data_IF_008051429187
#
_entry.id   IF_008051429187
#
_cell.length_a   1.000
_cell.length_b   1.000
_cell.length_c   1.000
_cell.angle_alpha   90.00
_cell.angle_beta   90.00
_cell.angle_gamma   90.00
#
_symmetry.space_group_name_H-M   'P 1'
#
loop_
_entity.id
_entity.type
_entity.pdbx_description
1 polymer ?
#
# COMPACT_ATOMS: atom_id res chain seq x y z
N UNK A 1 -19.86 8.24 -24.78
CA UNK A 1 -18.55 8.46 -24.82
C UNK A 1 -17.70 7.97 -24.28
N UNK A 2 -17.19 7.81 -25.75
CA UNK A 2 -15.87 7.34 -25.68
C UNK A 2 -14.81 7.56 -24.31
N UNK A 3 -15.22 8.65 -23.88
CA UNK A 3 -14.62 9.66 -23.16
C UNK A 3 -14.75 9.31 -21.64
N UNK A 4 -14.93 8.37 -21.51
CA UNK A 4 -15.09 8.14 -20.11
C UNK A 4 -14.07 7.54 -19.61
N UNK A 5 -13.11 6.64 -20.55
CA UNK A 5 -11.95 6.49 -19.92
C UNK A 5 -11.31 7.94 -19.91
N UNK A 6 -11.18 8.59 -21.00
CA UNK A 6 -10.29 10.27 -20.72
C UNK A 6 -10.77 11.12 -19.93
N UNK A 7 -12.17 11.02 -19.45
CA UNK A 7 -12.48 11.57 -17.91
C UNK A 7 -11.89 10.99 -16.26
N UNK A 8 -11.03 9.90 -16.46
CA UNK A 8 -10.09 9.13 -15.55
C UNK A 8 -9.25 10.36 -15.14
N UNK A 9 -8.84 10.56 -14.07
CA UNK A 9 -7.95 11.89 -13.92
C UNK A 9 -6.56 10.87 -13.94
N UNK A 10 -5.61 11.87 -14.21
CA UNK A 10 -4.00 11.58 -14.01
C UNK A 10 -3.22 12.15 -13.23
N UNK A 11 -2.54 11.64 -12.78
CA UNK A 11 -1.44 12.27 -11.94
C UNK A 11 -0.67 13.28 -12.63
N UNK A 12 -0.43 14.48 -12.80
CA UNK A 12 0.19 15.95 -13.21
C UNK A 12 1.74 15.89 -12.09
N UNK A 13 1.60 15.56 -11.28
CA UNK A 13 3.11 15.66 -10.30
C UNK A 13 2.44 14.53 -8.98
N UNK A 14 4.17 13.88 -9.06
CA UNK A 14 4.00 12.36 -7.85
C UNK A 14 5.58 12.85 -7.22
N UNK A 15 5.46 13.22 -5.93
CA UNK A 15 6.28 13.57 -5.12
C UNK A 15 6.65 12.65 -4.05
N UNK A 16 7.45 11.89 -3.74
CA UNK A 16 7.93 11.17 -2.48
C UNK A 16 8.43 11.85 -1.55
N UNK A 17 7.77 12.04 -0.34
CA UNK A 17 8.77 12.86 0.70
C UNK A 17 8.62 11.84 2.09
N UNK A 18 10.26 11.45 1.92
CA UNK A 18 10.99 10.56 2.87
C UNK A 18 10.77 10.90 4.32
N UNK A 19 10.85 12.29 4.33
CA UNK A 19 10.85 12.85 6.00
C UNK A 19 9.29 12.53 6.44
N UNK A 20 8.40 12.63 5.92
CA UNK A 20 7.07 12.64 6.43
C UNK A 20 6.85 11.12 5.78
N UNK A 21 7.16 10.59 5.25
CA UNK A 21 6.68 9.10 4.66
C UNK A 21 5.56 8.84 4.02
N UNK A 22 5.17 10.32 3.52
CA UNK A 22 3.96 10.34 2.51
C UNK A 22 4.16 10.35 0.49
N UNK A 23 3.43 9.90 -0.16
CA UNK A 23 3.42 10.24 -1.52
C UNK A 23 2.59 11.32 -1.58
N UNK A 24 2.95 12.63 -2.12
CA UNK A 24 2.29 13.24 -2.69
C UNK A 24 1.72 13.30 -3.78
N UNK A 25 0.23 12.84 -4.68
CA UNK A 25 0.37 13.11 -6.14
C UNK A 25 -0.75 13.96 -6.18
N UNK A 26 -0.69 14.85 -7.12
CA UNK A 26 -1.59 16.22 -7.92
C UNK A 26 -2.08 15.81 -9.24
N UNK A 27 -3.30 15.67 -9.47
CA UNK A 27 -4.28 14.87 -10.03
C UNK A 27 -4.95 15.92 -11.28
N UNK A 28 -4.87 15.67 -12.57
CA UNK A 28 -5.19 16.66 -13.46
C UNK A 28 -6.88 17.24 -13.62
N UNK A 29 -7.60 16.85 -12.13
CA UNK A 29 -9.40 17.07 -11.76
C UNK A 29 -9.10 18.34 -10.84
N UNK A 30 -7.59 18.69 -10.25
CA UNK A 30 -7.17 19.22 -9.09
C UNK A 30 -7.37 18.84 -7.94
N UNK A 31 -7.44 17.88 -7.90
CA UNK A 31 -7.29 16.77 -6.32
C UNK A 31 -5.76 16.37 -6.22
N UNK A 32 -5.02 16.94 -5.20
CA UNK A 32 -3.97 16.53 -4.32
C UNK A 32 -4.75 15.63 -2.99
N UNK A 33 -3.32 14.59 -3.21
CA UNK A 33 -3.42 13.82 -2.03
C UNK A 33 -2.45 13.47 -1.58
N UNK A 34 -2.46 13.59 -0.31
CA UNK A 34 -0.88 12.93 0.68
C UNK A 34 -1.07 11.53 0.81
N UNK A 35 -0.57 10.55 0.70
CA UNK A 35 -0.90 9.14 1.05
C UNK A 35 0.05 8.52 1.92
N UNK A 36 -0.13 8.03 2.86
CA UNK A 36 1.19 7.60 3.67
C UNK A 36 1.68 6.39 3.26
N UNK A 37 2.40 6.28 3.06
CA UNK A 37 3.64 5.15 2.90
C UNK A 37 3.03 3.88 3.03
N UNK A 38 2.87 4.14 4.66
CA UNK A 38 2.60 2.79 5.31
C UNK A 38 0.84 2.23 4.52
N UNK A 39 0.05 3.61 4.73
CA UNK A 39 -1.42 2.93 4.03
C UNK A 39 -0.88 2.41 2.31
N UNK A 40 -0.02 2.56 1.79
CA UNK A 40 0.26 2.15 0.54
C UNK A 40 0.51 0.55 0.68
N UNK A 41 1.39 0.65 1.68
CA UNK A 41 1.71 -0.72 1.64
C UNK A 41 1.08 -1.64 2.55
N UNK A 42 0.28 -0.94 3.33
CA UNK A 42 -1.20 -2.09 4.04
C UNK A 42 -1.91 -2.55 3.25
N UNK A 43 -2.26 -1.50 2.33
CA UNK A 43 -3.02 -2.01 0.97
C UNK A 43 -2.60 -2.04 -0.59
N UNK A 44 -1.27 -2.80 -0.54
CA UNK A 44 -0.88 -2.50 -1.61
C UNK A 44 -2.02 -3.49 -2.77
N UNK A 45 -2.01 -3.33 -3.96
CA UNK A 45 -2.54 -4.30 -4.69
C UNK A 45 -2.14 -5.80 -5.17
N UNK A 46 -1.46 -5.94 -5.02
CA UNK A 46 -0.14 -7.17 -4.71
C UNK A 46 -0.97 -8.53 -4.02
N UNK A 47 -0.65 -9.45 -4.90
CA UNK A 47 -1.03 -10.62 -4.68
C UNK A 47 -0.98 -10.96 -2.85
N UNK A 48 0.42 -10.69 -2.83
CA UNK A 48 0.71 -10.58 -1.46
C UNK A 48 0.09 -10.37 -0.49
N UNK A 49 -0.67 -8.71 -0.35
CA UNK A 49 -1.68 -8.40 -0.12
C UNK A 49 -3.01 -8.98 0.12
N UNK A 50 -3.39 -9.18 -1.65
CA UNK A 50 -4.79 -9.26 -1.27
C UNK A 50 -4.98 -11.15 -1.14
N UNK A 51 -4.00 -11.94 -1.18
CA UNK A 51 -4.60 -13.50 -0.85
C UNK A 51 -5.23 -13.63 -1.93
N UNK A 52 -5.85 -15.00 -2.38
CA UNK A 52 -6.16 -15.87 -3.45
C UNK A 52 -7.71 -15.19 -3.64
N UNK A 53 -8.26 -14.53 -2.92
CA UNK A 53 -9.68 -13.76 -3.47
C UNK A 53 -10.46 -13.04 -2.05
N UNK A 54 -11.63 -12.50 -2.31
CA UNK A 54 -12.23 -12.03 -1.02
C UNK A 54 -12.03 -12.51 0.37
N UNK A 55 -11.91 -11.72 1.11
CA UNK A 55 -12.02 -12.99 2.67
C UNK A 55 -10.12 -13.65 2.46
N UNK A 56 -9.28 -13.32 1.54
CA UNK A 56 -8.15 -14.20 1.95
C UNK A 56 -6.72 -12.74 2.30
N UNK A 57 -7.77 -11.29 2.26
CA UNK A 57 -6.47 -10.42 2.39
C UNK A 57 -5.30 -10.83 3.79
N UNK A 58 -4.11 -10.66 3.54
CA UNK A 58 -3.33 -10.70 4.19
C UNK A 58 -3.29 -9.50 5.18
N UNK A 59 -3.17 -9.02 6.52
CA UNK A 59 -3.22 -7.94 7.44
C UNK A 59 -2.06 -7.92 7.57
N UNK A 60 -1.40 -6.51 7.10
CA UNK A 60 0.13 -6.34 7.11
C UNK A 60 0.19 -5.69 8.35
N UNK A 61 0.62 -5.80 9.34
CA UNK A 61 1.40 -5.06 10.23
C UNK A 61 2.86 -4.36 10.27
N UNK A 62 3.28 -3.95 11.34
CA UNK A 62 4.98 -3.20 11.48
C UNK A 62 5.46 -2.83 10.09
N UNK A 63 4.29 -2.25 9.81
CA UNK A 63 4.61 -0.99 8.49
C UNK A 63 4.93 0.70 9.11
N UNK A 64 4.09 0.78 9.92
CA UNK A 64 4.52 2.17 10.50
C UNK A 64 5.70 3.06 10.27
N UNK A 65 6.99 2.08 10.09
CA UNK A 65 8.10 3.16 9.12
C UNK A 65 8.59 2.80 8.28
N UNK A 66 7.84 2.48 7.71
CA UNK A 66 8.24 1.95 5.95
C UNK A 66 8.54 2.84 4.81
N UNK A 67 9.64 2.78 4.23
CA UNK A 67 9.76 4.19 3.26
C UNK A 67 9.36 3.40 2.40
N UNK A 68 9.77 4.55 1.33
CA UNK A 68 10.12 3.96 -0.08
C UNK A 68 11.76 4.07 -0.58
N UNK A 69 11.74 3.08 -1.36
CA UNK A 69 13.58 2.81 -2.01
C UNK A 69 13.38 3.55 -3.52
N UNK A 70 12.21 3.36 -4.35
CA UNK A 70 12.30 3.59 -5.11
C UNK A 70 10.35 3.62 -5.80
N UNK A 71 10.77 3.97 -6.75
CA UNK A 71 9.01 4.05 -7.68
C UNK A 71 9.63 3.97 -9.02
N UNK A 72 9.07 3.22 -9.75
CA UNK A 72 9.22 3.29 -11.24
C UNK A 72 7.72 2.88 -11.87
N UNK A 73 7.94 4.20 -12.96
CA UNK A 73 6.76 3.85 -13.57
C UNK A 73 6.70 2.52 -14.59
N UNK A 74 5.42 2.67 -14.86
CA UNK A 74 4.78 1.00 -15.37
C UNK A 74 3.89 1.62 -16.16
N UNK A 75 4.30 2.14 -17.99
CA UNK A 75 3.81 2.72 -19.17
C UNK A 75 3.41 3.63 -18.61
N UNK A 76 2.14 4.42 -19.43
CA UNK A 76 1.46 5.57 -18.43
C UNK A 76 0.03 5.31 -17.75
N UNK A 77 0.16 4.10 -16.73
CA UNK A 77 -0.87 3.76 -16.21
C UNK A 77 -0.84 3.53 -14.56
N UNK A 78 0.76 3.50 -14.40
CA UNK A 78 0.51 3.29 -13.09
C UNK A 78 2.25 3.39 -12.56
N UNK A 79 2.30 3.04 -10.96
CA UNK A 79 3.67 3.13 -10.70
C UNK A 79 3.90 1.59 -9.71
N UNK A 80 5.05 1.25 -9.67
CA UNK A 80 6.00 0.36 -8.80
C UNK A 80 6.36 0.56 -7.66
N UNK A 81 6.07 0.81 -6.42
CA UNK A 81 7.21 1.48 -5.81
C UNK A 81 7.81 0.12 -5.05
N UNK A 82 9.00 0.54 -4.82
CA UNK A 82 9.84 -0.45 -3.60
C UNK A 82 9.69 -0.36 -2.17
N UNK A 83 9.19 -0.80 -1.67
CA UNK A 83 9.34 -0.91 0.13
C UNK A 83 10.27 -0.48 0.40
N UNK A 84 10.83 -0.27 1.69
CA UNK A 84 11.84 -0.75 2.61
C UNK A 84 12.06 -2.20 3.18
N UNK A 85 10.64 -2.59 3.42
CA UNK A 85 10.94 -3.56 3.72
C UNK A 85 10.71 -4.88 2.53
N UNK A 86 11.69 -4.61 1.08
CA UNK A 86 11.45 -5.08 0.36
C UNK A 86 10.13 -5.26 -1.21
N UNK A 87 9.37 -5.05 0.01
CA UNK A 87 7.84 -5.33 -0.88
C UNK A 87 8.13 -4.43 -2.21
N UNK A 88 7.87 -5.11 -3.75
CA UNK A 88 8.04 -4.49 -4.66
C UNK A 88 6.61 -5.21 -5.92
N UNK A 89 5.73 -5.27 -5.37
CA UNK A 89 5.18 -6.38 -6.12
C UNK A 89 3.52 -5.53 -6.81
N UNK A 90 3.57 -4.69 -5.85
CA UNK A 90 2.21 -3.63 -6.29
C UNK A 90 2.22 -2.79 -7.52
N UNK A 91 1.25 -3.25 -8.41
CA UNK A 91 1.18 -1.69 -8.93
C UNK A 91 0.15 -1.20 -8.59
N UNK A 92 0.49 0.43 -8.78
CA UNK A 92 -0.61 1.02 -8.21
C UNK A 92 -0.74 1.68 -9.63
N UNK A 93 -2.33 1.75 -10.04
CA UNK A 93 -2.69 2.01 -11.31
C UNK A 93 -3.01 3.71 -10.53
N UNK A 94 -3.32 4.50 -11.49
CA UNK A 94 -3.48 6.02 -11.39
C UNK A 94 -5.30 6.15 -10.47
N UNK A 95 -5.81 5.32 -11.26
CA UNK A 95 -7.18 5.08 -10.44
C UNK A 95 -7.18 4.57 -8.76
N UNK A 96 -6.58 3.63 -8.66
CA UNK A 96 -6.08 3.10 -7.61
C UNK A 96 -5.56 3.83 -6.45
N UNK A 97 -4.45 4.94 -6.60
CA UNK A 97 -3.89 6.15 -6.56
C UNK A 97 -4.99 7.20 -5.78
N UNK A 98 -5.63 7.21 -6.31
CA UNK A 98 -7.02 8.21 -6.44
C UNK A 98 -7.63 7.80 -5.36
N UNK A 99 -8.02 6.71 -5.36
CA UNK A 99 -9.34 5.38 -3.97
C UNK A 99 -8.08 5.73 -2.99
N UNK A 100 -7.01 5.73 -3.24
CA UNK A 100 -6.29 5.63 -1.66
C UNK A 100 -6.33 6.81 -0.84
N UNK A 101 -6.17 7.83 -1.78
CA UNK A 101 -5.92 9.66 -1.65
C UNK A 101 -7.58 9.63 -1.25
N UNK A 102 -8.32 9.59 -1.75
CA UNK A 102 -9.81 10.02 -1.83
C UNK A 102 -10.47 9.44 -0.12
N UNK A 103 -10.16 8.10 -0.52
CA UNK A 103 -10.82 7.22 0.48
C UNK A 103 -10.04 6.99 2.22
N UNK A 104 -8.92 7.59 1.72
CA UNK A 104 -8.07 7.79 3.03
C UNK A 104 -8.76 7.63 5.08
N UNK A 105 -9.32 8.50 4.77
CA UNK A 105 -9.82 7.92 6.09
C UNK A 105 -10.64 7.32 6.16
N UNK A 106 -11.54 6.25 5.75
CA UNK A 106 -12.74 5.10 5.86
C UNK A 106 -11.25 4.10 5.77
N UNK A 107 -10.57 3.92 4.93
CA UNK A 107 -9.50 3.02 5.04
C UNK A 107 -8.39 2.49 6.22
N UNK A 108 -8.12 4.00 6.85
CA UNK A 108 -7.42 3.85 8.38
C UNK A 108 -8.24 3.09 9.05
N UNK A 109 -9.72 4.00 9.18
CA UNK A 109 -10.65 3.20 10.02
C UNK A 109 -10.66 1.94 10.20
N UNK A 110 -11.02 1.12 8.73
CA UNK A 110 -11.14 -0.15 8.14
C UNK A 110 -9.74 -0.85 8.89
N UNK A 111 -8.31 -0.36 8.57
CA UNK A 111 -7.27 -0.77 9.06
C UNK A 111 -7.17 -0.95 10.55
N UNK A 112 -7.43 0.08 11.16
CA UNK A 112 -7.48 -0.10 12.57
C UNK A 112 -8.19 -1.18 13.40
N UNK A 113 -9.57 -1.34 12.43
CA UNK A 113 -10.40 -2.32 13.06
C UNK A 113 -9.93 -3.62 12.85
N UNK A 114 -9.53 -3.91 11.92
CA UNK A 114 -8.86 -4.66 11.27
C UNK A 114 -8.27 -5.90 12.53
N UNK A 115 -7.16 -4.33 12.81
CA UNK A 115 -5.69 -4.91 13.67
C UNK A 115 -6.44 -5.12 15.18
N UNK A 116 -7.28 -4.67 15.27
CA UNK A 116 -8.46 -4.93 16.55
C UNK A 116 -8.97 -6.41 16.71
N UNK A 117 -9.40 -6.66 15.84
CA UNK A 117 -10.16 -8.03 15.50
C UNK A 117 -9.16 -9.35 15.15
N UNK A 118 -7.61 -8.69 15.10
CA UNK A 118 -6.73 -9.30 15.32
C UNK A 118 -6.05 -9.48 16.20
N UNK A 119 -6.50 -8.56 17.26
CA UNK A 119 -5.60 -8.66 18.69
C UNK A 119 -4.32 -8.07 18.31
N UNK A 120 -3.79 -7.04 17.26
CA UNK A 120 -2.59 -7.04 17.11
C UNK A 120 -2.32 -5.36 16.83
N UNK A 121 -1.16 -4.36 16.63
CA UNK A 121 -1.15 -3.54 16.31
C UNK A 121 -0.57 -2.84 15.25
N UNK A 122 -0.50 -1.55 14.76
CA UNK A 122 0.73 -0.93 13.63
C UNK A 122 1.72 -2.05 13.55
N UNK A 123 2.36 -1.51 14.92
CA UNK A 123 4.08 -2.30 15.62
C UNK A 123 4.32 -3.60 15.84
N UNK A 124 2.86 -4.07 15.57
CA UNK A 124 3.47 -6.06 15.59
C UNK A 124 3.80 -6.55 14.26
N UNK A 125 5.06 -6.83 14.68
CA UNK A 125 5.72 -7.84 14.02
C UNK A 125 5.30 -8.42 12.98
N UNK A 126 5.68 -8.38 11.68
CA UNK A 126 4.83 -9.34 10.88
C UNK A 126 5.53 -10.84 10.78
N UNK A 127 5.27 -11.93 11.09
CA UNK A 127 5.70 -13.29 10.56
C UNK A 127 6.17 -13.13 9.33
N UNK A 128 7.50 -13.66 8.93
CA UNK A 128 8.23 -13.66 7.83
C UNK A 128 7.46 -14.54 7.39
N UNK A 129 7.01 -14.50 6.16
CA UNK A 129 6.43 -15.68 4.93
C UNK A 129 7.81 -16.34 4.58
N UNK A 130 8.94 -15.37 4.67
CA UNK A 130 10.31 -16.78 4.15
C UNK A 130 10.35 -17.95 5.23
N UNK A 131 9.87 -17.46 6.16
CA UNK A 131 10.22 -18.40 7.23
C UNK A 131 9.07 -19.77 7.49
N UNK A 132 9.00 -18.95 7.28
CA UNK A 132 8.29 -20.16 6.97
C UNK A 132 8.48 -21.07 7.36
N UNK A 133 8.91 -20.62 7.47
CA UNK A 133 9.18 -21.42 8.07
C UNK A 133 9.68 -21.97 8.60
N UNK A 134 9.90 -21.77 8.92
CA UNK A 134 10.15 -21.93 9.49
C UNK A 134 10.14 -21.79 10.31
N UNK A 135 10.24 -22.16 10.52
CA UNK A 135 10.34 -21.89 11.23
C UNK A 135 10.54 -22.32 11.81
N UNK A 136 10.61 -22.67 11.57
CA UNK A 136 10.54 -22.61 13.10
C UNK A 136 10.47 -22.34 13.31
N UNK A 137 10.54 -22.30 13.36
CA UNK A 137 10.61 -22.62 14.24
C UNK A 137 10.80 -22.47 15.13
N UNK A 138 11.44 -22.31 15.01
CA UNK A 138 10.86 -22.39 15.90
C UNK A 138 11.63 -21.78 16.33
N UNK A 139 10.95 -22.52 16.85
CA UNK A 139 11.56 -21.71 17.25
C UNK A 139 11.72 -21.30 17.79
N UNK A 140 11.86 -21.59 17.36
CA UNK A 140 12.18 -20.88 17.77
C UNK A 140 11.82 -20.04 18.21
N UNK A 141 12.35 -20.80 18.03
CA UNK A 141 11.93 -20.31 18.05
C UNK A 141 12.33 -19.39 18.89
N UNK A 142 12.67 -19.55 18.72
CA UNK A 142 12.08 -19.09 18.23
C UNK A 142 12.53 -19.14 18.25
#
# INVERSE_FOLDING_TARGET
MAGLKTDSPTPEDITAHSASRVLEVKFSDGAAFRIPFELMRVYSPSAEVKGHGPGQEVLQTGKRNVGLLDIEPVGNYAIKPTFTDGHDSGLFTWEYLYFLGSEQDGLWSDYEKRLVDAGVTRDTPMPSAAGSAGGACSSHGH
#
